data_IF_802855442478
#
_entry.id   IF_802855442478
#
_cell.length_a   1.000
_cell.length_b   1.000
_cell.length_c   1.000
_cell.angle_alpha   90.00
_cell.angle_beta   90.00
_cell.angle_gamma   90.00
#
_symmetry.space_group_name_H-M   'P 1'
#
loop_
_entity.id
_entity.type
_entity.pdbx_description
1 polymer ?
#
# COMPACT_ATOMS: atom_id res chain seq x y z
N UNK A 1 2.90 39.20 -2.87
CA UNK A 1 4.09 38.14 -2.30
C UNK A 1 4.26 36.97 -3.06
N UNK A 2 5.22 36.67 -3.48
CA UNK A 2 6.07 35.46 -4.17
C UNK A 2 6.16 34.44 -3.73
N UNK A 3 5.45 33.36 -4.23
CA UNK A 3 5.01 31.86 -4.13
C UNK A 3 6.51 31.40 -4.94
N UNK A 4 7.24 31.95 -4.21
CA UNK A 4 8.60 30.54 -4.89
C UNK A 4 8.12 29.57 -4.86
N UNK A 5 8.23 28.38 -5.62
CA UNK A 5 7.55 27.33 -6.64
C UNK A 5 9.16 26.37 -5.90
N UNK A 6 9.15 26.57 -4.80
CA UNK A 6 10.19 25.66 -4.01
C UNK A 6 10.28 24.54 -5.05
N UNK A 7 11.02 23.87 -6.18
CA UNK A 7 11.15 22.62 -7.09
C UNK A 7 11.06 21.92 -6.29
N UNK A 8 9.73 20.94 -6.23
CA UNK A 8 9.72 19.86 -5.57
C UNK A 8 10.45 18.56 -6.50
N UNK A 9 11.86 18.64 -5.67
CA UNK A 9 13.05 17.43 -6.26
C UNK A 9 12.27 16.29 -6.44
N UNK A 10 11.51 15.90 -7.76
CA UNK A 10 10.85 15.02 -8.25
C UNK A 10 11.87 13.94 -8.30
N UNK A 11 11.99 12.86 -7.27
CA UNK A 11 12.85 11.58 -7.84
C UNK A 11 12.79 10.99 -8.85
N UNK A 12 13.95 10.92 -9.65
CA UNK A 12 14.25 10.84 -11.74
C UNK A 12 13.81 9.56 -11.34
N UNK A 13 13.21 9.21 -12.72
CA UNK A 13 12.51 7.91 -13.00
C UNK A 13 13.10 7.18 -13.05
N UNK A 14 14.40 7.25 -13.18
CA UNK A 14 15.20 5.35 -12.97
C UNK A 14 14.66 4.92 -11.82
N UNK A 15 15.27 6.46 -10.58
CA UNK A 15 14.95 6.13 -9.12
C UNK A 15 13.70 5.51 -9.07
N UNK A 16 12.55 6.11 -9.38
CA UNK A 16 11.12 5.49 -9.17
C UNK A 16 10.87 4.34 -9.82
N UNK A 17 11.57 3.91 -10.83
CA UNK A 17 10.90 2.12 -11.63
C UNK A 17 12.19 1.52 -10.95
N UNK A 18 12.74 1.56 -9.99
CA UNK A 18 13.97 0.67 -9.01
C UNK A 18 12.93 0.26 -8.19
N UNK A 19 12.77 2.07 -7.46
CA UNK A 19 11.65 1.68 -5.72
C UNK A 19 10.74 0.49 -6.08
N UNK A 20 9.71 0.89 -7.63
CA UNK A 20 8.50 0.12 -7.94
C UNK A 20 8.96 -1.83 -8.01
N UNK A 21 9.93 -1.76 -8.73
CA UNK A 21 10.59 -3.14 -9.04
C UNK A 21 11.11 -3.75 -7.70
N UNK A 22 11.32 -3.02 -6.90
CA UNK A 22 11.92 -3.55 -5.60
C UNK A 22 10.85 -3.99 -4.37
N UNK A 23 9.95 -3.15 -4.60
CA UNK A 23 8.66 -2.90 -4.22
C UNK A 23 7.88 -4.07 -4.57
N UNK A 24 7.52 -4.33 -5.44
CA UNK A 24 6.88 -5.44 -6.42
C UNK A 24 7.30 -6.90 -5.86
N UNK A 25 8.86 -6.80 -5.88
CA UNK A 25 9.60 -8.33 -5.56
C UNK A 25 8.99 -8.33 -4.16
N UNK A 26 9.02 -7.15 -3.05
CA UNK A 26 8.73 -7.39 -1.90
C UNK A 26 7.73 -8.09 -1.54
N UNK A 27 6.47 -7.74 -2.04
CA UNK A 27 4.88 -7.92 -1.87
C UNK A 27 5.11 -9.17 -2.69
N UNK A 28 5.49 -9.52 -3.98
CA UNK A 28 5.70 -11.19 -4.24
C UNK A 28 6.05 -12.03 -3.25
N UNK A 29 7.15 -11.26 -2.71
CA UNK A 29 7.97 -12.39 -1.66
C UNK A 29 7.19 -12.72 -0.69
N UNK A 30 6.76 -11.49 -0.14
CA UNK A 30 5.71 -11.49 1.16
C UNK A 30 4.16 -12.28 1.04
N UNK A 31 3.67 -12.06 -0.01
CA UNK A 31 2.62 -12.67 -0.47
C UNK A 31 2.66 -14.36 -0.69
N UNK A 32 4.53 -14.73 -1.31
CA UNK A 32 5.01 -16.12 -1.43
C UNK A 32 4.67 -16.63 0.17
N UNK A 33 5.39 -15.75 1.04
CA UNK A 33 5.55 -16.30 2.58
C UNK A 33 4.02 -16.83 3.01
N UNK A 34 3.10 -16.03 2.94
CA UNK A 34 1.81 -15.94 3.48
C UNK A 34 0.72 -16.49 2.97
N UNK A 35 1.28 -17.19 1.21
CA UNK A 35 0.65 -18.61 1.01
C UNK A 35 0.90 -19.42 1.36
N UNK A 36 2.24 -19.99 2.53
CA UNK A 36 2.50 -21.08 2.78
C UNK A 36 1.58 -21.88 4.08
N UNK A 37 1.00 -20.30 4.77
CA UNK A 37 0.17 -20.61 6.26
C UNK A 37 -1.24 -20.37 5.83
N UNK A 38 -1.38 -19.53 4.80
CA UNK A 38 -2.84 -19.07 4.80
C UNK A 38 -3.22 -19.64 3.34
N UNK A 39 -4.34 -19.73 2.63
CA UNK A 39 -4.71 -20.02 1.17
C UNK A 39 -5.64 -18.30 0.84
N UNK A 40 -5.66 -18.17 -0.33
CA UNK A 40 -6.68 -16.79 -1.11
C UNK A 40 -8.01 -17.14 0.05
N UNK A 41 -8.24 -15.53 0.08
CA UNK A 41 -7.47 -14.46 -0.74
C UNK A 41 -6.03 -13.08 0.22
N UNK A 42 -5.40 -14.27 1.51
CA UNK A 42 -4.54 -12.99 2.13
C UNK A 42 -3.33 -13.21 1.95
N UNK A 43 -2.83 -14.13 0.75
CA UNK A 43 -1.40 -13.77 0.33
C UNK A 43 -1.38 -12.22 -0.71
N UNK A 44 -2.72 -12.32 -1.01
CA UNK A 44 -3.42 -11.05 -1.99
C UNK A 44 -3.23 -9.79 -1.03
N UNK A 45 -3.78 -10.01 -0.27
CA UNK A 45 -4.41 -9.16 0.67
C UNK A 45 -2.99 -8.30 1.18
N UNK A 46 -1.85 -9.21 1.60
CA UNK A 46 -0.39 -8.83 2.02
C UNK A 46 0.41 -7.84 0.86
N UNK A 47 0.36 -8.52 0.14
CA UNK A 47 1.12 -8.72 -1.21
C UNK A 47 0.70 -7.33 -1.69
N UNK A 48 -0.71 -6.87 -2.18
CA UNK A 48 -1.11 -5.78 -2.25
C UNK A 48 -1.18 -4.39 -1.22
N UNK A 49 -1.13 -4.78 -0.09
CA UNK A 49 -1.04 -3.57 1.21
C UNK A 49 0.42 -3.42 1.06
N UNK A 50 0.99 -3.98 0.59
CA UNK A 50 2.98 -3.55 0.66
C UNK A 50 3.30 -2.80 -0.75
N UNK A 51 2.12 -3.56 -1.63
CA UNK A 51 2.70 -3.00 -3.22
C UNK A 51 2.10 -1.33 -3.33
N UNK A 52 1.17 -0.96 -2.69
CA UNK A 52 0.09 0.42 -2.88
C UNK A 52 1.00 1.52 -2.71
N UNK A 53 1.44 1.91 -0.91
CA UNK A 53 2.71 3.02 -0.69
C UNK A 53 4.05 2.91 -1.92
N UNK A 54 4.50 1.94 -2.24
CA UNK A 54 5.57 1.96 -2.83
C UNK A 54 5.15 2.33 -5.07
N UNK A 55 3.56 2.08 -4.96
CA UNK A 55 3.27 2.44 -6.33
C UNK A 55 2.87 3.80 -6.25
N UNK A 56 2.78 5.02 -4.83
CA UNK A 56 2.49 6.03 -4.22
C UNK A 56 3.86 6.76 -4.63
N UNK A 57 4.79 6.43 -4.20
CA UNK A 57 6.12 7.01 -4.51
C UNK A 57 5.96 6.59 -6.34
N UNK A 58 5.87 5.86 -6.77
CA UNK A 58 6.67 5.51 -8.08
C UNK A 58 5.60 6.54 -9.06
N UNK A 59 4.25 6.72 -8.78
CA UNK A 59 3.36 7.08 -9.90
C UNK A 59 3.28 8.67 -9.51
N UNK A 60 2.66 8.93 -8.20
CA UNK A 60 2.31 10.01 -7.91
C UNK A 60 3.17 10.58 -6.61
N UNK A 61 4.84 10.85 -6.27
CA UNK A 61 4.97 11.22 -5.68
C UNK A 61 5.12 12.12 -4.57
N UNK A 62 4.41 13.18 -5.09
CA UNK A 62 3.89 14.70 -4.77
C UNK A 62 2.81 14.37 -3.51
N UNK A 63 2.14 12.69 -3.32
CA UNK A 63 1.33 12.65 -1.95
C UNK A 63 2.40 11.95 -1.25
N UNK A 64 3.50 11.68 -1.45
CA UNK A 64 4.80 11.01 -0.74
C UNK A 64 5.37 12.40 0.43
N UNK A 65 5.64 12.64 1.83
CA UNK A 65 6.03 13.54 2.35
C UNK A 65 7.74 13.65 1.96
N UNK A 66 8.18 14.61 1.78
CA UNK A 66 9.44 14.79 1.83
C UNK A 66 10.26 14.63 2.95
N UNK A 67 9.86 14.45 3.70
CA UNK A 67 10.62 14.63 5.39
C UNK A 67 10.69 12.46 5.22
N UNK A 68 11.66 12.08 5.07
CA UNK A 68 12.34 10.74 5.57
C UNK A 68 11.49 9.66 6.16
N UNK A 69 11.42 10.22 7.89
CA UNK A 69 11.02 9.69 8.34
C UNK A 69 9.44 10.11 8.65
N UNK A 70 8.76 11.15 7.88
CA UNK A 70 7.51 11.00 7.80
C UNK A 70 6.95 10.09 6.90
N UNK A 71 7.94 9.71 5.61
CA UNK A 71 7.93 9.09 4.40
C UNK A 71 7.74 7.50 4.79
N UNK A 72 8.78 6.92 5.49
CA UNK A 72 8.80 5.99 6.15
C UNK A 72 7.44 5.43 7.39
N UNK A 73 7.00 6.64 7.99
CA UNK A 73 5.97 6.17 8.35
C UNK A 73 4.71 5.87 8.03
N UNK A 74 4.50 6.96 6.73
CA UNK A 74 3.16 6.88 6.43
C UNK A 74 3.13 6.22 5.48
N UNK A 75 4.22 5.22 4.93
CA UNK A 75 4.31 3.92 4.15
C UNK A 75 3.89 2.37 4.90
N UNK A 76 4.80 2.73 5.84
CA UNK A 76 4.63 1.40 6.93
C UNK A 76 2.97 1.58 7.67
N UNK A 77 2.66 2.71 8.17
CA UNK A 77 1.06 2.62 8.79
C UNK A 77 0.64 2.31 7.12
N UNK A 78 0.23 2.96 6.00
CA UNK A 78 -0.56 2.49 4.70
C UNK A 78 -0.61 1.28 4.29
N UNK A 79 0.61 0.67 4.51
CA UNK A 79 0.90 -0.64 4.36
C UNK A 79 -0.05 -1.98 5.43
N UNK A 80 0.73 -1.38 6.81
CA UNK A 80 -0.22 -2.05 8.00
C UNK A 80 -1.61 -1.89 8.14
N UNK A 81 -2.29 -1.06 7.56
CA UNK A 81 -3.79 -0.93 7.87
C UNK A 81 -4.26 -1.64 6.23
N UNK A 82 -3.63 -1.17 4.92
CA UNK A 82 -3.84 -2.57 4.27
C UNK A 82 -4.23 -3.37 4.53
N UNK A 83 -2.81 -4.40 5.23
CA UNK A 83 -3.08 -5.86 5.94
C UNK A 83 -4.38 -5.60 6.57
N UNK A 84 -4.34 -5.46 7.68
CA UNK A 84 -5.40 -5.75 8.70
C UNK A 84 -6.49 -5.43 8.01
N UNK A 85 -6.99 -4.55 7.56
CA UNK A 85 -8.51 -4.63 6.60
C UNK A 85 -8.30 -5.44 5.99
N UNK A 86 -7.78 -5.98 4.60
CA UNK A 86 -7.81 -6.60 3.83
C UNK A 86 -7.48 -8.09 4.53
N UNK A 87 -7.26 -8.43 5.23
CA UNK A 87 -7.34 -9.61 5.94
C UNK A 87 -8.40 -9.43 6.81
N UNK A 88 -9.37 -8.71 7.70
CA UNK A 88 -10.65 -8.90 8.04
C UNK A 88 -11.72 -9.04 7.20
N UNK A 89 -11.59 -8.45 5.70
CA UNK A 89 -12.54 -8.35 5.24
C UNK A 89 -12.34 -9.73 4.30
N UNK A 90 -10.87 -10.09 4.07
CA UNK A 90 -10.80 -11.14 3.52
C UNK A 90 -11.78 -12.37 4.23
N UNK A 91 -11.21 -12.24 5.55
CA UNK A 91 -11.73 -13.46 6.48
C UNK A 91 -13.80 -13.05 6.82
N UNK A 92 -14.20 -11.76 6.38
CA UNK A 92 -15.57 -12.12 6.17
C UNK A 92 -16.20 -12.36 4.92
N UNK A 93 -15.21 -12.29 3.96
CA UNK A 93 -15.95 -12.79 2.70
C UNK A 93 -15.79 -13.80 2.60
N UNK A 94 -14.82 -14.77 2.96
CA UNK A 94 -14.76 -16.56 3.31
C UNK A 94 -15.89 -16.83 4.15
N UNK A 95 -16.33 -16.28 5.11
CA UNK A 95 -17.46 -16.48 6.21
C UNK A 95 -18.39 -16.71 5.12
N UNK A 96 -18.93 -15.58 4.68
CA UNK A 96 -20.26 -15.30 3.73
C UNK A 96 -20.80 -15.89 2.59
N UNK A 97 -19.24 -17.07 2.53
CA UNK A 97 -19.10 -18.45 1.37
C UNK A 97 -19.45 -17.24 -0.13
N UNK A 98 -18.76 -16.06 0.19
CA UNK A 98 -19.12 -15.41 -1.56
C UNK A 98 -18.24 -16.15 -2.51
N UNK A 99 -18.23 -16.06 -3.87
CA UNK A 99 -17.80 -16.74 -5.21
C UNK A 99 -16.04 -16.12 -5.17
N UNK A 100 -15.19 -16.94 -5.79
CA UNK A 100 -14.12 -16.55 -5.62
C UNK A 100 -13.61 -15.21 -5.83
N UNK A 101 -13.76 -15.03 -6.93
CA UNK A 101 -13.87 -13.49 -7.69
C UNK A 101 -14.59 -12.23 -6.93
N UNK A 102 -15.29 -12.33 -6.36
CA UNK A 102 -16.49 -11.22 -5.25
C UNK A 102 -15.20 -11.48 -4.05
N UNK A 103 -14.93 -12.45 -3.43
CA UNK A 103 -13.86 -12.93 -2.23
C UNK A 103 -12.76 -11.78 -2.59
N UNK A 104 -11.78 -12.51 -3.98
CA UNK A 104 -10.86 -11.72 -4.11
C UNK A 104 -10.80 -9.97 -4.28
N UNK A 105 -12.01 -9.75 -5.45
CA UNK A 105 -12.12 -8.69 -5.44
C UNK A 105 -12.59 -7.45 -4.40
N UNK A 106 -13.24 -7.92 -3.49
CA UNK A 106 -13.55 -6.91 -2.26
C UNK A 106 -12.33 -6.90 -1.67
N UNK A 107 -12.09 -7.99 -1.46
CA UNK A 107 -10.42 -7.98 -0.60
C UNK A 107 -9.48 -7.05 -1.02
N UNK A 108 -9.50 -7.22 -2.49
CA UNK A 108 -8.32 -6.15 -3.21
C UNK A 108 -8.55 -4.70 -3.06
N UNK A 109 -9.90 -4.49 -3.18
CA UNK A 109 -10.99 -3.19 -2.89
C UNK A 109 -10.38 -2.70 -1.50
N UNK A 110 -10.72 -3.19 -0.13
CA UNK A 110 -10.53 -3.10 1.07
C UNK A 110 -9.56 -2.61 1.28
N UNK A 111 -8.55 -3.84 0.58
CA UNK A 111 -6.78 -3.55 1.06
C UNK A 111 -6.38 -2.15 0.49
N UNK A 112 -7.12 -1.79 -0.44
CA UNK A 112 -6.37 -0.89 -1.40
C UNK A 112 -7.03 0.27 -0.46
N UNK A 113 -8.21 0.45 -0.47
CA UNK A 113 -8.71 1.54 -0.01
C UNK A 113 -7.78 1.97 1.84
N UNK A 114 -7.99 0.91 2.24
CA UNK A 114 -7.32 1.00 3.76
C UNK A 114 -6.03 1.64 3.89
N UNK A 115 -4.83 0.87 2.34
CA UNK A 115 -3.78 1.15 2.41
C UNK A 115 -4.04 2.77 2.02
N UNK A 116 -4.37 3.61 0.81
CA UNK A 116 -4.51 4.55 0.27
C UNK A 116 -4.77 5.94 2.28
N UNK A 117 -5.87 5.51 2.63
CA UNK A 117 -6.46 6.03 3.28
C UNK A 117 -6.15 6.11 4.96
N UNK A 118 -5.47 4.83 4.99
CA UNK A 118 -4.50 4.78 6.22
C UNK A 118 -3.37 5.44 6.19
N UNK A 119 -2.34 5.81 4.96
CA UNK A 119 -1.24 6.46 5.08
C UNK A 119 -1.93 8.04 5.12
N UNK A 120 -3.29 8.66 4.36
CA UNK A 120 -3.27 10.05 4.35
C UNK A 120 -3.76 10.36 6.25
N UNK A 121 -3.81 9.19 6.50
CA UNK A 121 -5.17 10.07 8.61
C UNK A 121 -3.01 9.95 9.29
N UNK A 122 -2.11 9.62 8.86
CA UNK A 122 -0.96 10.08 9.66
C UNK A 122 -0.52 11.41 9.13
N UNK A 123 -0.68 11.93 8.05
CA UNK A 123 -0.56 13.23 7.20
C UNK A 123 -1.15 14.33 7.87
N UNK A 124 -2.25 13.96 8.31
CA UNK A 124 -3.58 14.90 9.32
C UNK A 124 -3.02 14.95 10.36
N UNK A 125 -1.92 13.88 11.34
CA UNK A 125 -1.65 14.12 12.62
C UNK A 125 -0.36 14.11 13.18
N UNK A 126 0.14 14.41 12.47
CA UNK A 126 2.10 14.95 12.17
C UNK A 126 2.27 16.51 11.79
N UNK A 127 1.81 17.33 12.79
CA UNK A 127 2.24 19.04 11.90
C UNK A 127 3.29 18.99 11.42
#
# INVERSE_FOLDING_TARGET
MARERGAVNTPARHVRAAVFVLGALLAGALAAVVSTVAPAPFPFAVGFAVAVPVMDVALNPETVPAERDRAIAHGIVAGLAGIVVGCAVGALTLALAFGEYATIGLTAAATFLAAEYGGRVVLGRVP
#
